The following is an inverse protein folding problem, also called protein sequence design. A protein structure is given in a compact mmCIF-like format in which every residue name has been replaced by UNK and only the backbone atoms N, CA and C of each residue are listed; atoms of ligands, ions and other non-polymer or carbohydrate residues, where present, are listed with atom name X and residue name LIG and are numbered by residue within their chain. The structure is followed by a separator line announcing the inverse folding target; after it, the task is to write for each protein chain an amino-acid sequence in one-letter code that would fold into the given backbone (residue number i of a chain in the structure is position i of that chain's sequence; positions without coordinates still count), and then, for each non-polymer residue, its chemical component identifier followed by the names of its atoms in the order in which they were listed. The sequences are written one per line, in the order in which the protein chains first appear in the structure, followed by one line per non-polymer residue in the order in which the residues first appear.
data_IF_998241230714
#
_entry.id   IF_998241230714
#
_cell.length_a   1.000
_cell.length_b   1.000
_cell.length_c   1.000
_cell.angle_alpha   90.00
_cell.angle_beta   90.00
_cell.angle_gamma   90.00
#
_symmetry.space_group_name_H-M   'P 1'
#
loop_
_entity.id
_entity.type
_entity.pdbx_description
1 polymer ?
#
# COMPACT_ATOMS: atom_id res chain seq x y z
N UNK A 1 -2.77 10.00 -5.36
CA UNK A 1 -3.35 10.90 -4.44
C UNK A 1 -2.60 12.01 -3.25
N UNK A 2 -2.30 13.05 -3.75
CA UNK A 2 -1.75 13.77 -3.07
C UNK A 2 -2.47 14.88 -1.86
N UNK A 3 -2.03 15.46 -1.14
CA UNK A 3 -2.63 16.25 -0.26
C UNK A 3 -2.92 17.52 -0.87
N UNK A 4 -4.40 17.82 -1.33
CA UNK A 4 -4.70 19.13 -2.26
C UNK A 4 -4.39 20.45 -1.48
N UNK A 5 -4.62 20.26 -0.01
CA UNK A 5 -4.95 21.69 0.60
C UNK A 5 -3.33 21.65 1.09
N UNK A 6 -1.84 21.22 0.37
CA UNK A 6 -0.53 21.17 1.44
C UNK A 6 -0.69 21.46 2.73
N UNK A 7 -1.38 20.86 3.58
CA UNK A 7 -1.73 20.63 4.68
C UNK A 7 -0.89 20.07 5.40
N UNK A 8 0.57 19.55 4.84
CA UNK A 8 1.47 18.32 5.63
C UNK A 8 1.02 16.79 5.81
N UNK A 9 0.22 16.53 4.64
CA UNK A 9 0.32 15.30 4.45
C UNK A 9 1.29 14.53 3.31
N UNK A 10 1.79 13.59 3.55
CA UNK A 10 2.93 13.02 2.62
C UNK A 10 1.79 12.17 1.07
N UNK A 11 0.40 11.85 1.72
CA UNK A 11 -0.35 11.35 0.32
C UNK A 11 0.21 9.67 -0.31
N UNK A 12 0.44 9.66 -1.34
CA UNK A 12 1.29 8.42 -2.14
C UNK A 12 2.27 8.37 -2.52
N UNK A 13 2.81 9.74 -2.86
CA UNK A 13 4.10 10.05 -2.76
C UNK A 13 4.41 9.06 -4.45
N UNK A 14 5.53 8.62 -4.43
CA UNK A 14 6.28 8.90 -6.05
C UNK A 14 5.22 6.94 -6.53
N UNK A 15 4.68 6.70 -5.23
CA UNK A 15 3.91 5.09 -5.94
C UNK A 15 2.76 4.86 -6.53
N UNK A 16 1.84 6.75 -6.66
CA UNK A 16 0.66 6.96 -7.12
C UNK A 16 1.29 7.76 -8.44
N UNK A 17 0.27 7.64 -9.73
CA UNK A 17 0.63 8.64 -10.85
C UNK A 17 -0.33 9.61 -10.72
N UNK A 18 -1.73 9.24 -9.40
CA UNK A 18 -2.23 10.62 -9.29
C UNK A 18 -1.42 11.72 -8.22
N UNK A 19 0.01 11.31 -7.86
CA UNK A 19 0.82 11.89 -6.71
C UNK A 19 2.05 12.02 -7.59
N UNK A 20 3.30 12.29 -7.03
CA UNK A 20 4.75 12.36 -7.43
C UNK A 20 4.63 11.30 -8.68
N UNK A 21 4.38 10.17 -8.57
CA UNK A 21 4.14 8.92 -9.48
C UNK A 21 4.24 9.59 -11.13
N UNK A 22 3.40 10.57 -11.46
CA UNK A 22 3.24 11.05 -12.25
C UNK A 22 4.41 11.93 -13.03
N UNK A 23 6.03 12.24 -12.46
CA UNK A 23 6.89 12.25 -13.15
C UNK A 23 8.19 11.42 -12.84
N UNK A 24 8.11 10.20 -13.44
CA UNK A 24 8.59 9.10 -13.07
C UNK A 24 9.58 9.35 -14.79
N UNK A 25 11.05 8.93 -14.49
CA UNK A 25 11.47 9.09 -15.71
C UNK A 25 11.69 10.05 -16.31
N UNK A 26 11.85 10.88 -15.54
CA UNK A 26 11.42 12.60 -16.16
C UNK A 26 9.83 13.09 -16.79
N UNK A 27 9.14 12.29 -16.50
CA UNK A 27 7.54 12.36 -16.87
C UNK A 27 7.33 11.79 -17.88
N UNK A 28 8.42 10.78 -18.87
CA UNK A 28 8.71 9.96 -19.61
C UNK A 28 8.23 8.33 -19.18
N UNK A 29 7.76 8.26 -18.09
CA UNK A 29 7.49 6.66 -17.37
C UNK A 29 7.31 6.93 -15.97
N UNK A 30 5.81 6.92 -15.82
CA UNK A 30 5.24 7.68 -15.00
C UNK A 30 4.88 6.31 -14.24
N UNK A 31 4.53 6.52 -12.66
CA UNK A 31 4.26 5.52 -12.26
C UNK A 31 2.88 4.43 -12.87
N UNK A 32 2.83 3.12 -12.81
CA UNK A 32 1.59 2.44 -13.46
C UNK A 32 0.23 2.40 -12.28
N UNK A 33 -0.50 2.38 -13.05
CA UNK A 33 -2.01 2.85 -12.34
C UNK A 33 -2.07 1.83 -11.02
N UNK A 34 -1.97 1.85 -10.10
CA UNK A 34 -2.19 1.22 -8.71
C UNK A 34 -3.43 0.29 -8.88
N UNK A 35 -3.23 -0.54 -7.84
CA UNK A 35 -4.25 -1.69 -7.87
C UNK A 35 -6.03 -1.02 -7.35
N UNK A 36 -6.03 -0.02 -6.71
CA UNK A 36 -6.71 0.85 -6.17
C UNK A 36 -7.58 1.51 -7.93
N UNK A 37 -6.71 2.63 -8.49
CA UNK A 37 -7.28 2.70 -9.61
C UNK A 37 -8.24 1.95 -10.67
N UNK A 38 -6.86 1.18 -10.94
CA UNK A 38 -7.65 -0.73 -11.76
C UNK A 38 -8.76 -0.60 -10.93
N UNK A 39 -8.66 -1.16 -9.96
CA UNK A 39 -10.12 -1.69 -8.85
C UNK A 39 -11.24 -0.43 -9.41
N UNK A 40 -10.97 0.98 -9.36
CA UNK A 40 -12.14 1.99 -9.25
C UNK A 40 -12.70 1.78 -10.88
N UNK A 41 -11.81 1.76 -11.81
CA UNK A 41 -11.85 1.85 -13.28
C UNK A 41 -12.48 0.44 -13.94
N UNK A 42 -12.44 -0.36 -12.86
CA UNK A 42 -12.67 -1.83 -13.60
C UNK A 42 -12.35 -2.76 -14.15
N UNK A 43 -10.73 -1.99 -13.89
CA UNK A 43 -9.90 -3.18 -14.64
C UNK A 43 -8.74 -4.47 -14.15
N UNK A 44 -9.68 -4.55 -12.59
CA UNK A 44 -8.84 -5.37 -12.03
C UNK A 44 -10.17 -5.70 -10.46
N UNK A 45 -10.06 -6.88 -10.26
CA UNK A 45 -10.93 -7.26 -9.44
C UNK A 45 -9.91 -7.77 -8.29
N UNK A 46 -9.90 -7.33 -6.92
CA UNK A 46 -8.67 -7.64 -6.62
C UNK A 46 -9.68 -9.42 -5.34
N UNK A 47 -8.48 -10.02 -5.17
CA UNK A 47 -9.31 -10.86 -4.53
C UNK A 47 -8.97 -10.64 -3.16
N UNK A 48 -10.41 -11.19 -2.44
CA UNK A 48 -10.61 -11.01 -1.45
C UNK A 48 -9.84 -12.20 -0.29
N UNK A 49 -8.82 -11.58 0.59
CA UNK A 49 -8.20 -12.07 1.52
C UNK A 49 -9.24 -11.91 2.78
N UNK A 50 -9.85 -13.68 3.52
CA UNK A 50 -10.63 -13.22 4.68
C UNK A 50 -10.60 -14.36 5.43
N UNK A 51 -9.68 -15.38 4.94
CA UNK A 51 -9.67 -17.00 5.45
C UNK A 51 -7.92 -17.31 5.46
N UNK A 52 -7.64 -18.23 6.19
CA UNK A 52 -6.01 -18.63 6.09
C UNK A 52 -5.51 -19.17 4.78
N UNK A 53 -4.27 -18.73 4.68
CA UNK A 53 -4.38 -19.18 3.29
C UNK A 53 -2.77 -18.84 2.89
N UNK A 54 -1.95 -19.34 1.89
CA UNK A 54 -0.60 -18.93 1.41
C UNK A 54 -0.49 -18.76 -0.09
N UNK A 55 -0.47 -17.22 -0.17
CA UNK A 55 -0.39 -16.90 -1.94
C UNK A 55 1.00 -17.21 -2.05
N UNK A 56 1.12 -17.92 -3.26
CA UNK A 56 2.76 -18.15 -4.16
C UNK A 56 2.41 -17.37 -5.35
N UNK A 57 3.72 -17.19 -5.34
CA UNK A 57 4.07 -16.36 -6.68
C UNK A 57 2.96 -15.16 -7.37
N UNK A 58 2.93 -14.53 -6.45
CA UNK A 58 2.33 -12.71 -6.63
C UNK A 58 2.79 -12.46 -7.86
N UNK A 59 2.35 -12.18 -9.09
CA UNK A 59 3.14 -11.58 -9.78
C UNK A 59 2.81 -9.89 -10.08
N UNK A 60 3.61 -9.52 -10.49
CA UNK A 60 4.05 -7.61 -10.62
C UNK A 60 2.53 -7.52 -11.34
N UNK A 61 2.33 -6.33 -10.43
CA UNK A 61 1.05 -5.38 -11.14
C UNK A 61 1.28 -4.96 -12.72
N UNK A 62 2.26 -5.04 -12.97
CA UNK A 62 2.79 -4.50 -14.53
C UNK A 62 2.52 -5.62 -15.65
N UNK A 63 2.85 -6.97 -15.31
CA UNK A 63 3.01 -8.33 -16.21
C UNK A 63 1.35 -8.49 -16.06
N UNK A 64 0.77 -9.59 -14.88
CA UNK A 64 -0.20 -9.72 -14.92
C UNK A 64 -1.10 -8.94 -14.18
N UNK A 65 -2.08 -8.47 -13.88
CA UNK A 65 -2.73 -7.19 -12.70
C UNK A 65 -3.06 -8.37 -11.91
N UNK A 66 -2.93 -8.28 -10.94
CA UNK A 66 -3.23 -9.32 -9.69
C UNK A 66 -3.04 -8.11 -8.51
N UNK A 67 -3.75 -8.37 -7.61
CA UNK A 67 -3.68 -7.95 -6.10
C UNK A 67 -4.77 -8.67 -5.45
N UNK A 68 -4.61 -8.00 -3.73
CA UNK A 68 -5.33 -8.60 -2.93
C UNK A 68 -5.99 -7.69 -2.24
N UNK A 69 -7.09 -7.81 -1.54
CA UNK A 69 -7.96 -7.04 -0.65
C UNK A 69 -7.84 -7.55 0.79
N UNK A 70 -7.99 -6.67 1.91
CA UNK A 70 -7.82 -7.04 3.08
C UNK A 70 -8.65 -6.47 3.63
N UNK A 71 -10.15 -6.66 3.78
CA UNK A 71 -10.97 -5.57 4.70
C UNK A 71 -11.06 -5.59 6.21
N UNK A 72 -11.45 -4.32 6.73
CA UNK A 72 -12.01 -4.26 8.44
C UNK A 72 -13.20 -4.49 8.46
N UNK A 73 -13.20 -5.70 9.72
CA UNK A 73 -14.22 -6.16 9.59
C UNK A 73 -15.68 -5.72 9.91
N UNK A 74 -15.81 -4.18 10.51
CA UNK A 74 -16.92 -3.49 10.67
C UNK A 74 -17.19 -2.44 10.03
N UNK A 75 -15.96 -2.05 9.03
CA UNK A 75 -15.88 -0.82 7.96
C UNK A 75 -15.11 -1.69 6.99
N UNK A 76 -15.90 -2.16 5.65
CA UNK A 76 -15.63 -2.40 4.49
C UNK A 76 -15.49 -1.16 3.77
N UNK A 77 -15.39 0.03 4.02
CA UNK A 77 -14.90 1.18 2.86
C UNK A 77 -13.49 1.56 3.65
N UNK A 78 -13.06 0.84 4.37
CA UNK A 78 -11.54 0.23 5.10
C UNK A 78 -11.01 -0.78 4.74
N UNK A 79 -9.90 -0.73 3.84
CA UNK A 79 -9.27 -2.07 3.70
C UNK A 79 -7.41 -1.83 3.13
N UNK A 80 -7.17 -2.55 3.15
CA UNK A 80 -5.42 -2.91 2.46
C UNK A 80 -5.75 -3.19 1.24
N UNK A 81 -4.96 -2.85 0.07
CA UNK A 81 -4.67 -3.41 -0.84
C UNK A 81 -3.13 -3.92 -0.83
N UNK A 82 -2.77 -5.14 -1.67
CA UNK A 82 -1.70 -5.84 -2.23
C UNK A 82 -1.29 -5.57 -3.44
N UNK A 83 -0.25 -5.26 -3.71
CA UNK A 83 -0.05 -5.34 -4.87
C UNK A 83 1.68 -5.53 -5.28
N UNK A 84 2.70 -5.94 -6.02
CA UNK A 84 3.71 -6.37 -6.41
C UNK A 84 4.34 -5.38 -7.50
N UNK A 85 5.77 -4.09 -7.19
CA UNK A 85 6.10 -3.53 -7.74
C UNK A 85 7.31 -4.56 -7.93
N UNK A 86 8.12 -4.60 -9.65
CA UNK A 86 9.20 -4.73 -9.33
C UNK A 86 10.02 -4.28 -10.65
N UNK A 87 10.22 -3.04 -10.90
CA UNK A 87 11.21 -2.63 -12.08
C UNK A 87 11.21 -2.73 -13.22
N UNK A 88 10.24 -3.08 -13.37
CA UNK A 88 10.18 -3.41 -14.85
C UNK A 88 9.23 -2.73 -15.58
N UNK A 89 9.45 -2.33 -16.97
CA UNK A 89 8.07 -1.70 -18.12
C UNK A 89 7.66 -0.43 -17.72
N UNK A 90 6.39 -0.59 -17.12
CA UNK A 90 5.97 0.98 -16.64
C UNK A 90 6.48 1.00 -14.83
N UNK A 91 7.23 -0.06 -14.31
CA UNK A 91 7.20 0.39 -13.21
C UNK A 91 9.29 -0.03 -13.01
N UNK A 92 9.52 0.53 -14.29
CA UNK A 92 11.12 0.78 -14.64
C UNK A 92 11.82 1.93 -13.22
N UNK A 93 10.99 2.56 -12.83
CA UNK A 93 11.64 3.72 -12.36
C UNK A 93 11.08 4.27 -10.94
N UNK A 94 10.49 2.62 -10.70
CA UNK A 94 9.97 2.65 -9.15
C UNK A 94 11.17 2.63 -8.20
N UNK A 95 10.64 3.58 -7.18
CA UNK A 95 12.03 3.60 -6.08
C UNK A 95 12.54 2.43 -5.53
N UNK A 96 11.20 1.37 -5.51
CA UNK A 96 11.71 -0.13 -4.73
C UNK A 96 11.14 -0.65 -5.52
N UNK A 97 11.19 -2.09 -5.05
CA UNK A 97 10.64 -3.43 -5.17
C UNK A 97 10.13 -4.54 -4.13
N UNK A 98 9.03 -5.24 -4.30
CA UNK A 98 8.62 -6.13 -3.75
C UNK A 98 7.16 -5.76 -3.44
N UNK A 99 6.53 -6.27 -1.92
CA UNK A 99 4.85 -6.39 -2.16
C UNK A 99 4.72 -4.74 -1.19
N UNK A 100 3.78 -3.73 -2.40
CA UNK A 100 3.76 -2.30 -1.62
C UNK A 100 2.02 -2.93 -1.20
N UNK A 101 1.41 -2.27 0.01
CA UNK A 101 0.55 -2.27 0.83
C UNK A 101 -0.02 -0.72 1.23
N UNK A 102 -1.05 -0.68 0.55
CA UNK A 102 -1.98 0.38 0.35
C UNK A 102 -2.68 0.45 1.61
N UNK A 103 -3.03 1.63 2.46
CA UNK A 103 -4.00 1.53 3.01
C UNK A 103 -5.38 2.66 2.35
N UNK A 104 -6.13 2.44 2.68
CA UNK A 104 -7.62 3.15 2.04
C UNK A 104 -8.88 3.04 3.01
N UNK A 105 -9.18 4.21 3.28
CA UNK A 105 -10.33 4.80 3.94
C UNK A 105 -10.92 5.56 3.42
N UNK A 106 -11.87 5.22 2.57
CA UNK A 106 -13.05 5.66 1.58
C UNK A 106 -13.96 6.54 2.07
N UNK A 107 -14.39 7.47 1.28
CA UNK A 107 -15.54 8.15 1.30
C UNK A 107 -15.53 8.76 0.88
N UNK A 108 -16.67 8.28 0.26
CA UNK A 108 -17.61 9.42 -1.16
C UNK A 108 -17.27 11.11 -1.17
N UNK A 109 -17.76 11.56 -0.47
CA UNK A 109 -17.71 13.22 -0.27
C UNK A 109 -15.81 13.50 -0.26
N UNK A 110 -15.04 12.94 0.18
CA UNK A 110 -13.77 13.18 0.41
C UNK A 110 -13.28 13.14 -1.18
N UNK A 111 -13.46 11.97 -1.77
CA UNK A 111 -13.32 11.65 -3.18
C UNK A 111 -13.96 12.40 -4.22
N UNK A 112 -15.01 13.10 -3.79
CA UNK A 112 -15.94 14.16 -4.80
C UNK A 112 -15.36 15.41 -4.86
N UNK A 113 -14.56 15.68 -3.74
CA UNK A 113 -13.97 16.96 -3.23
C UNK A 113 -12.53 16.98 -4.13
N UNK A 114 -11.88 15.85 -4.40
CA UNK A 114 -10.99 15.47 -4.76
C UNK A 114 -10.13 16.16 -3.17
N UNK A 115 -10.65 15.20 -2.29
CA UNK A 115 -9.40 15.60 -1.44
C UNK A 115 -9.61 14.41 0.33
N UNK A 116 -8.92 13.29 -0.23
CA UNK A 116 -8.60 12.06 -0.07
C UNK A 116 -7.53 12.23 1.55
N UNK A 117 -6.38 12.95 0.94
CA UNK A 117 -5.62 13.14 2.01
C UNK A 117 -5.50 14.62 3.01
N UNK A 118 -6.42 15.23 2.56
CA UNK A 118 -6.28 17.07 2.72
C UNK A 118 -6.65 16.81 4.72
N UNK A 119 -7.05 15.89 5.15
CA UNK A 119 -6.74 15.33 7.02
C UNK A 119 -6.50 14.94 7.24
N UNK A 120 -6.88 14.20 8.52
CA UNK A 120 -6.13 13.60 9.44
C UNK A 120 -7.65 12.70 10.00
N UNK A 121 -7.18 11.29 9.18
CA UNK A 121 -6.57 10.65 9.22
C UNK A 121 -6.40 10.96 7.60
N UNK A 122 -5.26 10.60 6.90
CA UNK A 122 -4.99 10.21 5.53
C UNK A 122 -5.47 8.82 5.39
N UNK A 123 -6.88 9.11 4.15
CA UNK A 123 -7.42 8.23 3.44
C UNK A 123 -6.81 7.18 2.31
N UNK A 124 -5.88 7.62 1.36
CA UNK A 124 -5.16 7.11 0.78
C UNK A 124 -3.86 7.06 1.21
N UNK A 125 -3.18 5.86 1.66
CA UNK A 125 -1.61 5.91 2.15
C UNK A 125 -1.18 4.59 1.71
N UNK A 126 0.17 4.69 1.52
CA UNK A 126 0.60 3.31 1.87
C UNK A 126 1.67 2.94 3.10
N UNK A 127 1.55 1.33 3.59
CA UNK A 127 2.29 1.15 5.00
C UNK A 127 3.56 0.79 4.72
N UNK A 128 4.61 1.45 4.96
CA UNK A 128 5.90 1.64 4.47
C UNK A 128 6.83 0.45 5.34
N UNK A 129 7.24 -0.56 4.36
CA UNK A 129 7.58 -2.03 5.45
C UNK A 129 9.00 -1.80 6.50
N UNK A 130 9.68 -0.56 5.76
CA UNK A 130 10.91 -0.28 7.09
C UNK A 130 10.50 0.91 7.89
N UNK A 131 8.72 1.33 8.23
CA UNK A 131 8.56 2.57 9.06
C UNK A 131 9.60 3.55 9.18
N UNK A 132 10.38 4.03 8.12
CA UNK A 132 11.23 5.20 8.27
C UNK A 132 10.30 6.83 7.53
N UNK A 133 10.44 7.50 8.31
CA UNK A 133 10.02 8.80 8.83
C UNK A 133 10.86 10.21 8.77
N UNK A 134 11.00 11.19 8.22
CA UNK A 134 11.30 12.33 8.56
C UNK A 134 10.64 13.27 8.51
N UNK A 135 10.69 14.14 9.57
CA UNK A 135 9.87 15.96 9.23
C UNK A 135 10.36 16.48 8.32
N UNK A 136 9.62 16.92 7.27
CA UNK A 136 10.24 17.78 6.67
C UNK A 136 9.62 19.36 6.00
N UNK A 137 9.83 20.24 5.98
CA UNK A 137 9.19 21.79 5.50
C UNK A 137 8.97 22.02 3.75
N UNK A 138 7.88 22.12 3.61
CA UNK A 138 7.51 22.42 2.61
C UNK A 138 6.66 23.50 2.11
N UNK A 139 6.52 24.46 1.67
CA UNK A 139 5.46 25.84 0.98
C UNK A 139 5.17 25.96 3.10
N UNK A 140 6.47 26.04 3.75
CA UNK A 140 5.91 26.94 5.16
C UNK A 140 5.10 25.65 6.40
N UNK A 141 4.35 24.88 5.61
CA UNK A 141 4.30 23.20 6.48
C UNK A 141 5.14 22.46 6.50
N UNK A 142 4.90 21.71 7.93
CA UNK A 142 5.55 21.10 8.08
C UNK A 142 4.78 19.05 7.91
N UNK A 143 5.76 18.25 7.14
CA UNK A 143 5.54 16.90 6.60
C UNK A 143 5.95 15.94 7.45
N UNK A 144 5.45 14.55 7.46
CA UNK A 144 6.40 13.83 7.90
C UNK A 144 5.91 12.78 6.50
N UNK A 145 7.25 12.72 6.17
CA UNK A 145 7.42 11.81 4.66
C UNK A 145 8.17 10.75 4.84
N UNK A 146 7.62 9.98 4.29
CA UNK A 146 8.58 8.26 4.15
C UNK A 146 9.82 8.59 3.82
N UNK A 147 10.63 8.15 4.68
CA UNK A 147 12.23 8.44 3.76
C UNK A 147 12.38 6.86 3.60
N UNK A 148 13.92 6.81 2.44
CA UNK A 148 14.33 5.79 2.11
C UNK A 148 13.19 4.86 1.45
N UNK A 149 12.38 5.12 -0.08
CA UNK A 149 11.41 4.72 -0.67
C UNK A 149 12.06 3.29 -1.04
N UNK A 150 12.90 2.75 -1.49
CA UNK A 150 13.23 1.47 -1.47
C UNK A 150 13.09 0.57 -0.39
N UNK A 151 12.93 1.13 0.60
CA UNK A 151 12.23 0.33 1.97
C UNK A 151 10.63 0.31 2.02
N UNK A 152 9.87 0.93 1.23
CA UNK A 152 8.84 0.90 1.60
C UNK A 152 7.83 -0.31 1.39
N UNK A 153 8.32 -1.34 -0.09
CA UNK A 153 7.90 -2.63 -0.19
C UNK A 153 8.16 -3.52 0.73
N UNK A 154 7.25 -4.48 0.63
CA UNK A 154 8.15 -5.64 1.83
C UNK A 154 8.60 -6.55 0.63
N UNK A 155 9.51 -7.36 1.26
CA UNK A 155 10.07 -7.25 2.43
C UNK A 155 11.18 -5.90 2.46
N UNK A 156 11.43 -5.23 1.15
CA UNK A 156 12.31 -4.37 0.94
C UNK A 156 13.54 -4.20 1.52
N UNK A 157 14.64 -3.56 1.37
CA UNK A 157 15.72 -2.90 1.88
C UNK A 157 15.97 -3.70 3.49
N UNK A 158 14.59 -3.33 4.43
CA UNK A 158 14.98 -3.91 5.71
C UNK A 158 14.81 -5.35 5.98
N UNK A 159 14.33 -6.19 4.82
CA UNK A 159 13.99 -7.38 4.85
C UNK A 159 12.74 -8.06 5.77
N UNK A 160 11.71 -7.02 6.03
CA UNK A 160 10.90 -7.06 6.56
C UNK A 160 9.64 -8.05 5.97
N UNK A 161 9.14 -8.64 7.00
CA UNK A 161 8.81 -10.28 6.61
C UNK A 161 7.10 -10.32 7.15
N UNK A 162 6.90 -9.39 7.96
CA UNK A 162 5.79 -9.39 8.41
C UNK A 162 4.73 -7.91 8.69
N UNK A 163 3.29 -7.73 8.37
CA UNK A 163 2.68 -6.65 8.66
C UNK A 163 1.70 -7.45 9.59
N UNK A 164 1.66 -7.10 10.97
CA UNK A 164 0.90 -7.98 12.02
C UNK A 164 0.38 -6.41 12.90
N UNK A 165 -0.96 -7.12 13.49
CA UNK A 165 -1.00 -6.22 14.95
C UNK A 165 0.05 -5.90 16.51
N UNK A 166 1.27 -6.40 16.03
CA UNK A 166 2.38 -5.87 16.91
C UNK A 166 3.26 -5.78 16.07
N UNK A 167 3.73 -6.04 14.77
CA UNK A 167 5.03 -5.71 13.98
C UNK A 167 5.30 -4.27 14.13
N UNK A 168 6.38 -3.60 13.33
CA UNK A 168 7.16 -2.68 13.01
C UNK A 168 6.91 -2.16 11.48
N UNK A 169 6.17 -1.69 10.90
CA UNK A 169 5.25 -1.19 11.51
C UNK A 169 4.09 -1.75 11.59
N UNK A 170 3.06 -1.60 12.31
CA UNK A 170 1.71 -2.32 12.82
C UNK A 170 1.16 -2.10 12.03
N UNK A 171 -0.10 -3.48 11.88
CA UNK A 171 -1.39 -3.06 10.27
C UNK A 171 -2.42 -2.37 11.58
N UNK A 172 -1.98 -1.27 11.43
CA UNK A 172 -2.94 -0.29 11.70
C UNK A 172 -4.60 0.33 11.33
N UNK A 173 -5.78 0.79 11.95
CA UNK A 173 -6.44 0.65 11.12
C UNK A 173 -7.00 2.55 11.41
N UNK A 174 -7.44 2.90 10.71
CA UNK A 174 -8.06 4.76 10.81
C UNK A 174 -9.25 4.53 11.81
N UNK A 175 -10.18 3.61 11.78
CA UNK A 175 -11.50 2.79 12.26
C UNK A 175 -11.60 2.00 13.00
N UNK A 176 -12.24 1.48 13.83
CA UNK A 176 -12.32 0.25 14.80
C UNK A 176 -12.85 -0.47 13.81
N UNK A 177 -12.20 -1.60 14.22
CA UNK A 177 -12.53 -3.19 13.61
C UNK A 177 -13.59 -3.98 14.64
N UNK A 178 -14.23 -5.23 14.47
CA UNK A 178 -14.89 -5.92 14.95
C UNK A 178 -14.95 -5.94 16.81
N UNK A 179 -13.54 -5.82 16.65
CA UNK A 179 -13.10 -6.13 18.36
C UNK A 179 -13.07 -4.86 19.10
N UNK A 180 -13.26 -3.91 18.19
CA UNK A 180 -13.30 -2.59 19.22
C UNK A 180 -12.08 -1.71 19.15
N UNK A 181 -11.00 -2.57 18.49
CA UNK A 181 -9.26 -2.32 18.22
C UNK A 181 -9.55 -1.48 16.81
N UNK A 182 -8.11 -0.67 17.05
CA UNK A 182 -7.79 0.04 15.40
C UNK A 182 -6.20 -1.16 14.59
N UNK A 183 -7.19 -2.08 14.39
CA UNK A 183 -5.86 -2.94 14.21
C UNK A 183 -6.87 -4.05 13.36
N UNK A 184 -5.94 -4.53 12.08
CA UNK A 184 -6.45 -5.08 10.79
C UNK A 184 -7.13 -6.54 11.52
N UNK A 185 -5.92 -7.28 12.93
CA UNK A 185 -6.62 -8.41 12.99
C UNK A 185 -6.11 -9.56 12.44
N UNK A 186 -5.48 -9.53 11.22
CA UNK A 186 -5.22 -10.41 9.75
C UNK A 186 -4.00 -10.22 9.98
N UNK A 187 -3.11 -11.37 10.37
CA UNK A 187 -1.03 -10.97 10.10
C UNK A 187 -1.01 -11.29 8.32
N UNK A 188 -0.39 -11.05 7.92
CA UNK A 188 0.64 -11.14 6.82
C UNK A 188 1.95 -11.33 7.25
N UNK A 189 2.34 -12.77 7.09
CA UNK A 189 4.06 -12.92 7.58
C UNK A 189 3.88 -13.80 6.20
N UNK A 190 5.94 -14.38 7.15
CA UNK A 190 6.54 -14.86 5.63
C UNK A 190 6.64 -14.21 4.43
N UNK A 191 6.60 -13.15 4.44
CA UNK A 191 7.11 -12.24 3.26
C UNK A 191 8.46 -13.00 2.46
N UNK A 192 8.33 -13.37 1.22
CA UNK A 192 9.74 -13.68 0.31
C UNK A 192 9.45 -13.24 -1.17
N UNK A 193 10.40 -12.51 -1.40
CA UNK A 193 10.43 -11.96 -2.51
C UNK A 193 11.52 -13.28 -3.67
N UNK A 194 11.19 -13.85 -4.40
CA UNK A 194 12.14 -14.77 -5.62
C UNK A 194 12.35 -13.74 -6.12
N UNK A 195 13.98 -14.21 -6.59
CA UNK A 195 14.61 -13.23 -7.47
C UNK A 195 14.42 -12.90 -8.58
N UNK A 196 13.58 -13.38 -9.26
CA UNK A 196 12.38 -13.18 -10.84
C UNK A 196 11.50 -12.58 -10.39
N UNK A 197 11.26 -11.76 -9.40
CA UNK A 197 9.91 -10.99 -8.60
C UNK A 197 9.18 -11.47 -8.27
N UNK A 198 8.38 -12.50 -8.64
CA UNK A 198 7.22 -12.94 -7.62
C UNK A 198 7.50 -12.87 -5.95
N UNK A 199 6.19 -12.54 -5.51
CA UNK A 199 6.04 -12.35 -3.48
C UNK A 199 5.35 -13.77 -3.12
N UNK A 200 5.77 -14.35 -2.43
CA UNK A 200 4.87 -15.01 -1.90
C UNK A 200 4.71 -14.99 -0.27
N UNK A 201 3.91 -15.22 0.36
CA UNK A 201 3.31 -14.42 1.93
C UNK A 201 2.02 -15.52 2.59
N UNK A 202 1.97 -15.62 3.64
CA UNK A 202 1.04 -16.47 4.60
C UNK A 202 0.04 -15.07 5.04
N UNK A 203 -0.93 -15.66 4.84
CA UNK A 203 -2.59 -14.88 5.38
C UNK A 203 -2.70 -15.81 6.14
N UNK A 204 -2.91 -15.04 7.43
CA UNK A 204 -3.59 -15.44 8.96
C UNK A 204 -2.92 -17.11 9.44
N UNK A 205 -1.64 -17.14 9.39
CA UNK A 205 -0.86 -18.44 9.40
C UNK A 205 -0.59 -19.31 7.83
N UNK A 206 -1.14 -18.80 6.97
CA UNK A 206 -1.36 -19.62 5.68
C UNK A 206 -1.97 -21.08 5.47
N UNK A 207 -1.88 -21.68 4.52
CA UNK A 207 -2.08 -23.00 4.55
C UNK A 207 -2.45 -23.76 5.57
N UNK A 208 -3.32 -24.00 6.17
CA UNK A 208 -3.25 -25.05 7.43
C UNK A 208 -3.33 -26.41 6.57
N UNK A 209 -2.13 -27.06 7.07
CA UNK A 209 -1.86 -28.45 6.32
C UNK A 209 -2.55 -29.40 7.65
N UNK A 210 -3.30 -30.24 6.84
CA UNK A 210 -4.43 -31.12 7.34
C UNK A 210 -3.74 -32.45 7.82
#
# INVERSE_FOLDING_TARGET
FYDTNYGGNWGMDNWDIMDTGAYGGDGYVPAPYTSYERMFCGWLTPTVLDSPITIQDMKPITDEPEAYIIYNDRNKDEYYLLENHQQKGWDSYSDGHGMLVLHVTYSQSAWDQNAPNNGTPQRMTIIPADNQFASGNYYGQTYTLPTDRAGDPYPGTKRNKSLTDTSTPAAKLNTANSDGRKYMGKPIENITESSDGPITFDFMGGNTTG
#
